data_IF_899877735476
#
_entry.id   IF_899877735476
#
_cell.length_a   1.000
_cell.length_b   1.000
_cell.length_c   1.000
_cell.angle_alpha   90.00
_cell.angle_beta   90.00
_cell.angle_gamma   90.00
#
_symmetry.space_group_name_H-M   'P 1'
#
loop_
_entity.id
_entity.type
_entity.pdbx_description
1 polymer ?
#
# COMPACT_ATOMS: atom_id res chain seq x y z
N UNK A 1 -19.12 13.44 -50.17
CA UNK A 1 -18.09 13.12 -49.86
C UNK A 1 -17.43 13.69 -48.77
N UNK A 2 -17.55 13.59 -47.41
CA UNK A 2 -16.90 13.74 -46.48
C UNK A 2 -16.23 12.58 -45.46
N UNK A 3 -15.04 12.62 -45.29
CA UNK A 3 -14.52 11.30 -45.03
C UNK A 3 -14.13 11.84 -43.58
N UNK A 4 -15.23 10.98 -42.44
CA UNK A 4 -15.00 11.08 -41.10
C UNK A 4 -13.45 10.45 -40.61
N UNK A 5 -12.88 10.87 -40.35
CA UNK A 5 -11.24 10.58 -39.69
C UNK A 5 -11.41 9.80 -38.69
N UNK A 6 -11.42 8.61 -38.75
CA UNK A 6 -11.31 7.80 -37.21
C UNK A 6 -10.71 8.23 -36.50
N UNK A 7 -10.72 8.25 -35.09
CA UNK A 7 -9.37 8.19 -34.20
C UNK A 7 -8.04 7.09 -34.14
N UNK A 8 -7.09 7.30 -34.89
CA UNK A 8 -5.89 6.62 -34.59
C UNK A 8 -5.66 5.90 -33.22
N UNK A 9 -5.63 4.12 -33.60
CA UNK A 9 -5.20 3.79 -32.04
C UNK A 9 -4.39 4.33 -31.45
N UNK A 10 -4.05 4.30 -29.98
CA UNK A 10 -3.07 4.83 -29.10
C UNK A 10 -2.36 3.44 -29.49
N UNK A 11 -0.58 4.43 -29.59
CA UNK A 11 0.49 3.14 -29.24
C UNK A 11 0.94 2.90 -28.08
N UNK A 12 1.32 1.37 -28.21
CA UNK A 12 1.30 0.75 -27.12
C UNK A 12 2.67 1.26 -26.59
N UNK A 13 3.52 2.24 -26.39
CA UNK A 13 4.69 2.80 -26.16
C UNK A 13 4.49 3.89 -25.15
N UNK A 14 3.96 4.87 -24.75
CA UNK A 14 3.99 5.75 -23.85
C UNK A 14 4.25 5.53 -22.67
N UNK A 15 5.63 4.92 -22.11
CA UNK A 15 6.14 5.26 -21.00
C UNK A 15 6.16 6.32 -20.43
N UNK A 16 5.50 6.25 -19.14
CA UNK A 16 5.15 7.87 -18.45
C UNK A 16 6.54 9.06 -18.68
N UNK A 17 6.30 10.17 -18.54
CA UNK A 17 7.68 10.95 -18.17
C UNK A 17 8.73 10.54 -17.05
N UNK A 18 9.96 10.44 -17.20
CA UNK A 18 10.62 9.83 -16.29
C UNK A 18 10.73 10.69 -14.96
N UNK A 19 10.78 10.20 -14.22
CA UNK A 19 10.73 10.70 -12.92
C UNK A 19 12.16 11.20 -12.79
N UNK A 20 12.07 12.41 -12.06
CA UNK A 20 13.59 13.03 -11.89
C UNK A 20 14.03 12.62 -10.95
N UNK A 21 15.39 11.83 -11.24
CA UNK A 21 16.14 11.04 -10.39
C UNK A 21 17.25 12.23 -9.62
N UNK A 22 17.50 12.41 -8.48
CA UNK A 22 18.25 13.34 -7.61
C UNK A 22 19.55 12.41 -7.04
N UNK A 23 20.50 12.74 -7.59
CA UNK A 23 22.15 12.15 -6.94
C UNK A 23 22.05 12.21 -5.04
N UNK A 24 21.09 12.50 -4.27
CA UNK A 24 21.17 12.99 -3.22
C UNK A 24 21.06 11.52 -2.01
N UNK A 25 21.64 11.61 -1.48
CA UNK A 25 21.42 10.92 -0.05
C UNK A 25 21.10 11.36 1.20
N UNK A 26 19.92 10.87 1.87
CA UNK A 26 19.84 11.35 3.22
C UNK A 26 20.31 10.80 3.76
N UNK A 27 20.59 11.57 5.08
CA UNK A 27 20.96 10.45 6.44
C UNK A 27 19.66 10.19 7.18
N UNK A 28 19.44 8.74 7.06
CA UNK A 28 18.89 8.04 8.29
C UNK A 28 18.85 8.48 9.63
N UNK A 29 19.54 9.05 10.42
CA UNK A 29 19.71 9.47 11.53
C UNK A 29 19.25 11.02 11.79
N UNK A 30 19.74 11.80 10.88
CA UNK A 30 19.56 13.00 10.88
C UNK A 30 18.57 13.50 9.15
N UNK A 31 17.25 13.47 9.27
CA UNK A 31 16.98 13.47 8.18
C UNK A 31 16.50 14.88 7.37
N UNK A 32 17.29 15.72 8.43
CA UNK A 32 16.47 17.48 7.94
C UNK A 32 17.22 17.52 7.00
N UNK A 33 18.73 18.00 7.25
CA UNK A 33 19.68 18.58 6.10
C UNK A 33 20.12 17.84 4.94
N UNK A 34 19.39 16.43 4.58
CA UNK A 34 19.28 16.03 3.08
C UNK A 34 17.99 16.39 2.96
N UNK A 35 16.73 16.66 3.62
CA UNK A 35 15.22 17.00 3.75
C UNK A 35 16.01 18.32 3.04
N UNK A 36 16.24 19.51 3.31
CA UNK A 36 16.16 21.25 3.16
C UNK A 36 17.14 20.56 1.74
N UNK A 37 17.96 20.36 1.12
CA UNK A 37 19.09 19.79 -0.28
C UNK A 37 18.08 19.32 -0.82
N UNK A 38 17.26 18.58 -0.87
CA UNK A 38 16.15 17.81 -1.82
C UNK A 38 14.68 19.56 -2.13
N UNK A 39 14.27 19.89 -0.67
CA UNK A 39 13.85 20.70 -1.22
C UNK A 39 14.14 22.26 -1.87
N UNK A 40 15.84 22.56 -1.61
CA UNK A 40 16.13 23.47 -2.39
C UNK A 40 16.01 22.95 -4.24
N UNK A 41 15.96 21.75 -4.52
CA UNK A 41 16.14 21.60 -5.70
C UNK A 41 14.38 21.30 -5.94
N UNK A 42 13.69 21.02 -5.52
CA UNK A 42 11.95 20.65 -5.81
C UNK A 42 11.40 22.03 -5.80
N UNK A 43 11.26 23.33 -5.19
CA UNK A 43 10.98 24.10 -4.54
C UNK A 43 12.03 25.69 -4.79
N UNK A 44 12.73 25.76 -5.60
CA UNK A 44 13.40 26.64 -5.55
C UNK A 44 13.53 28.39 -5.24
N UNK A 45 12.00 28.46 -5.09
CA UNK A 45 11.46 29.61 -4.69
C UNK A 45 11.36 29.92 -3.63
N UNK A 46 11.24 28.80 -3.03
CA UNK A 46 11.29 28.84 -1.04
C UNK A 46 12.04 29.41 -0.67
N UNK A 47 12.26 29.92 0.49
CA UNK A 47 13.22 30.69 1.33
C UNK A 47 13.26 29.30 2.60
N UNK A 48 14.64 28.40 2.26
CA UNK A 48 14.65 27.38 3.60
C UNK A 48 14.79 28.01 4.71
N UNK A 49 14.81 28.78 5.14
CA UNK A 49 15.22 29.18 6.49
C UNK A 49 13.86 29.54 7.33
N UNK A 50 12.37 29.86 6.29
CA UNK A 50 11.15 29.58 6.79
C UNK A 50 10.27 28.53 6.45
N UNK A 51 11.26 27.61 6.27
CA UNK A 51 10.67 25.72 5.69
C UNK A 51 10.22 25.02 6.97
N UNK A 52 9.36 24.83 7.71
CA UNK A 52 9.01 24.10 8.70
C UNK A 52 9.31 22.58 8.38
N UNK A 53 9.15 21.84 9.13
CA UNK A 53 9.43 20.49 8.93
C UNK A 53 8.24 19.67 10.03
N UNK A 54 7.70 18.33 9.49
CA UNK A 54 7.26 17.61 10.54
C UNK A 54 7.85 16.06 10.27
N UNK A 55 7.99 15.50 11.21
CA UNK A 55 8.27 14.31 11.24
C UNK A 55 7.17 13.08 11.68
N UNK A 56 6.80 12.32 11.08
CA UNK A 56 5.44 11.50 10.62
C UNK A 56 6.20 9.96 11.67
N UNK A 57 5.45 9.60 12.73
CA UNK A 57 6.49 8.37 13.49
C UNK A 57 5.34 6.88 13.52
N UNK A 58 4.12 7.25 12.57
CA UNK A 58 3.72 6.28 12.52
C UNK A 58 3.66 4.82 11.54
N UNK A 59 4.42 5.37 10.62
CA UNK A 59 4.84 4.12 9.30
C UNK A 59 5.88 3.22 10.13
N UNK A 60 5.39 1.55 10.38
CA UNK A 60 6.66 0.59 11.00
C UNK A 60 7.66 0.27 9.59
N UNK A 61 7.42 0.93 8.60
CA UNK A 61 8.88 0.54 7.60
C UNK A 61 9.72 1.89 6.65
N UNK A 62 8.96 2.85 7.20
CA UNK A 62 9.55 4.11 6.27
C UNK A 62 10.16 5.01 7.55
N UNK A 63 11.01 6.06 7.43
CA UNK A 63 10.53 7.90 8.01
C UNK A 63 10.14 8.61 6.76
N UNK A 64 9.29 9.27 7.16
CA UNK A 64 8.65 10.19 6.65
C UNK A 64 8.64 11.66 7.62
N UNK A 65 8.98 12.35 6.32
CA UNK A 65 9.24 13.93 6.56
C UNK A 65 8.16 14.97 5.79
N UNK A 66 7.70 15.92 6.26
CA UNK A 66 6.60 17.28 5.56
C UNK A 66 8.08 18.28 5.69
N UNK A 67 7.72 18.56 4.30
CA UNK A 67 8.32 20.30 4.76
C UNK A 67 7.46 21.17 4.00
N UNK A 68 7.29 22.17 4.38
CA UNK A 68 6.11 22.83 4.29
C UNK A 68 6.61 24.50 4.75
N UNK A 69 5.86 26.09 4.07
CA UNK A 69 6.24 26.73 4.21
C UNK A 69 4.97 27.04 4.78
N UNK A 70 3.87 27.40 4.46
CA UNK A 70 2.42 27.55 4.82
C UNK A 70 2.05 26.84 5.93
N UNK A 71 1.60 27.06 6.91
CA UNK A 71 1.35 26.72 8.03
C UNK A 71 -0.15 25.79 7.91
N UNK A 72 -0.99 26.07 6.33
CA UNK A 72 -1.66 25.28 5.82
C UNK A 72 -1.60 24.27 5.00
N UNK A 73 -0.15 23.78 5.11
CA UNK A 73 0.37 22.76 3.73
C UNK A 73 -0.23 22.44 2.73
N UNK A 74 -0.50 23.36 1.90
CA UNK A 74 -1.08 22.87 0.41
C UNK A 74 0.15 22.47 -0.43
N UNK A 75 1.01 23.39 -0.18
CA UNK A 75 2.16 22.88 -1.27
C UNK A 75 3.30 21.71 -0.43
N UNK A 76 3.02 21.51 0.45
CA UNK A 76 3.79 20.69 1.28
C UNK A 76 4.28 19.55 0.65
N UNK A 77 5.69 18.93 0.80
CA UNK A 77 6.49 17.88 0.09
C UNK A 77 6.94 17.04 1.45
N UNK A 78 6.28 16.15 1.01
CA UNK A 78 6.47 14.46 1.64
C UNK A 78 7.98 13.80 1.25
N UNK A 79 8.90 13.85 2.09
CA UNK A 79 10.03 12.87 1.71
C UNK A 79 10.25 11.72 2.42
N UNK A 80 9.83 10.67 1.79
CA UNK A 80 10.16 9.35 2.38
C UNK A 80 11.53 8.80 2.20
N UNK A 81 11.97 8.43 3.48
CA UNK A 81 13.67 7.81 3.45
C UNK A 81 13.19 6.25 3.38
N UNK A 82 13.45 5.58 2.34
CA UNK A 82 13.18 3.78 2.08
C UNK A 82 14.33 3.82 4.12
N UNK A 83 13.43 2.36 4.65
CA UNK A 83 13.61 1.64 6.04
C UNK A 83 15.00 1.00 5.48
N UNK A 84 15.73 0.42 6.50
CA UNK A 84 17.20 -0.40 6.35
C UNK A 84 16.12 -1.62 6.03
N UNK A 85 17.04 -2.21 4.68
CA UNK A 85 16.70 -3.78 3.96
C UNK A 85 15.64 -3.60 3.63
N UNK A 86 14.86 -2.24 3.72
CA UNK A 86 13.73 -2.38 2.63
C UNK A 86 13.49 -2.79 1.23
N UNK A 87 14.09 -2.76 0.52
CA UNK A 87 14.66 -3.75 -0.53
C UNK A 87 15.06 -4.94 -0.80
N UNK A 88 14.62 -5.68 0.42
CA UNK A 88 14.38 -7.22 0.63
C UNK A 88 12.81 -7.58 0.17
N UNK A 89 12.21 -6.24 -0.18
CA UNK A 89 10.67 -6.45 0.40
C UNK A 89 9.99 -5.97 -0.75
N UNK A 90 11.01 -5.08 -1.69
CA UNK A 90 10.08 -3.89 -2.14
C UNK A 90 11.35 -3.88 -3.47
N UNK A 91 10.71 -3.93 -4.58
CA UNK A 91 11.42 -3.74 -5.44
C UNK A 91 11.29 -1.69 -6.03
N UNK A 92 12.22 -1.45 -6.25
CA UNK A 92 11.81 0.34 -5.97
C UNK A 92 11.51 0.44 -7.71
N UNK A 93 12.01 -0.11 -8.95
CA UNK A 93 11.28 0.08 -10.03
C UNK A 93 10.31 -0.39 -10.36
N UNK A 94 9.79 -1.37 -9.86
CA UNK A 94 8.74 -1.88 -9.84
C UNK A 94 7.63 -0.58 -9.15
N UNK A 95 8.43 -0.01 -7.77
CA UNK A 95 7.15 0.54 -6.67
C UNK A 95 7.14 2.06 -7.64
N UNK A 96 8.45 2.05 -8.38
CA UNK A 96 8.06 3.71 -9.28
C UNK A 96 7.08 3.80 -10.32
N UNK A 97 7.24 3.12 -10.90
CA UNK A 97 6.44 2.50 -12.35
C UNK A 97 4.66 2.31 -11.62
N UNK A 98 4.25 1.93 -10.82
CA UNK A 98 2.98 1.29 -9.74
C UNK A 98 2.79 2.50 -9.37
N UNK A 99 3.66 3.92 -8.98
CA UNK A 99 3.31 5.14 -8.39
C UNK A 99 2.62 5.86 -9.68
N UNK A 100 3.85 5.75 -10.75
CA UNK A 100 3.12 6.68 -12.09
C UNK A 100 1.80 6.52 -12.41
N UNK A 101 1.79 4.92 -12.64
CA UNK A 101 0.23 4.26 -13.17
C UNK A 101 -0.65 4.82 -12.19
N UNK A 102 -1.03 4.21 -10.78
CA UNK A 102 -1.66 5.07 -9.98
C UNK A 102 -1.80 6.61 -9.72
N UNK A 103 -1.29 7.45 -10.18
CA UNK A 103 -1.07 8.61 -10.51
C UNK A 103 -1.97 8.90 -11.91
N UNK A 104 -2.03 8.33 -12.73
CA UNK A 104 -2.25 8.41 -14.24
C UNK A 104 -3.88 7.96 -13.79
N UNK A 105 -4.18 7.55 -12.65
CA UNK A 105 -6.22 6.82 -12.56
C UNK A 105 -6.32 8.01 -11.44
N UNK A 106 -5.47 8.75 -10.84
CA UNK A 106 -5.84 9.76 -9.67
C UNK A 106 -6.11 8.96 -8.26
N UNK A 107 -5.36 7.87 -8.57
CA UNK A 107 -4.95 6.52 -7.21
C UNK A 107 -3.96 6.92 -6.27
N UNK A 108 -2.96 7.72 -6.79
CA UNK A 108 -1.64 8.19 -6.31
C UNK A 108 -1.21 9.44 -5.98
N UNK A 109 -0.49 10.24 -5.17
CA UNK A 109 -0.12 11.79 -5.23
C UNK A 109 0.57 12.15 -6.24
N UNK A 110 1.05 12.98 -6.55
CA UNK A 110 2.02 13.87 -7.39
C UNK A 110 3.61 13.40 -7.09
N UNK A 111 3.99 12.25 -7.38
CA UNK A 111 5.65 11.91 -7.07
C UNK A 111 6.41 13.28 -8.01
N UNK A 112 7.21 13.99 -6.85
CA UNK A 112 8.28 15.11 -7.29
C UNK A 112 9.54 14.35 -7.80
N UNK A 113 10.01 13.45 -7.17
CA UNK A 113 11.35 13.08 -7.54
C UNK A 113 11.38 12.03 -6.71
N UNK A 114 12.60 10.89 -7.40
CA UNK A 114 13.17 10.22 -6.65
C UNK A 114 14.90 10.33 -6.28
N UNK A 115 15.14 9.55 -5.13
CA UNK A 115 16.33 10.11 -4.62
C UNK A 115 17.22 8.76 -3.84
N UNK A 116 18.25 8.68 -3.81
CA UNK A 116 19.39 7.17 -3.65
C UNK A 116 18.43 6.21 -2.82
N UNK A 117 17.95 6.81 -1.57
CA UNK A 117 17.53 6.37 -0.58
C UNK A 117 15.82 6.83 -0.27
N UNK A 118 15.52 7.06 -1.25
CA UNK A 118 13.87 7.23 -1.20
C UNK A 118 13.23 8.34 -2.44
N UNK A 119 12.11 8.90 -2.13
CA UNK A 119 11.02 9.40 -2.67
C UNK A 119 10.53 10.23 -2.14
N UNK A 120 10.37 11.67 -3.05
CA UNK A 120 9.74 12.73 -2.81
C UNK A 120 8.22 13.23 -3.71
N UNK A 121 7.16 13.02 -2.53
CA UNK A 121 5.73 13.25 -3.63
C UNK A 121 4.70 14.55 -2.72
N UNK A 122 3.36 14.35 -3.27
CA UNK A 122 2.72 15.33 -2.83
C UNK A 122 1.92 14.62 -1.46
N UNK A 123 2.35 16.12 -0.46
CA UNK A 123 1.85 15.42 0.71
C UNK A 123 -0.25 15.92 0.61
N UNK A 124 -1.39 14.76 1.09
CA UNK A 124 -2.57 14.96 1.13
C UNK A 124 -3.13 15.32 2.28
N UNK A 125 -3.86 16.16 2.16
CA UNK A 125 -4.11 16.42 3.31
C UNK A 125 -5.86 15.82 3.62
N UNK A 126 -5.42 15.49 5.21
CA UNK A 126 -6.44 14.64 5.61
C UNK A 126 -6.43 13.72 6.76
N UNK A 127 -6.83 12.56 7.63
CA UNK A 127 -7.07 12.32 8.69
C UNK A 127 -6.80 10.90 7.93
N UNK A 128 -6.10 9.87 8.35
CA UNK A 128 -5.69 8.61 8.52
C UNK A 128 -7.24 7.78 9.14
N UNK A 129 -7.50 6.91 8.38
CA UNK A 129 -8.80 6.33 9.49
C UNK A 129 -8.00 5.06 10.26
N UNK A 130 -8.35 5.12 11.57
CA UNK A 130 -8.24 4.22 12.45
C UNK A 130 -8.98 2.75 12.21
N UNK A 131 -9.09 2.31 13.51
CA UNK A 131 -9.75 0.92 13.61
C UNK A 131 -11.25 0.97 13.93
N UNK A 132 -12.18 1.95 14.14
CA UNK A 132 -12.90 2.82 14.42
C UNK A 132 -13.90 3.23 13.67
N UNK A 133 -13.20 3.99 12.38
CA UNK A 133 -13.68 4.45 11.11
C UNK A 133 -13.79 3.57 9.98
N UNK A 134 -13.09 2.60 10.17
CA UNK A 134 -13.17 1.65 9.02
C UNK A 134 -14.36 0.62 9.08
N UNK A 135 -14.88 0.58 10.67
CA UNK A 135 -16.05 -0.08 10.36
C UNK A 135 -17.66 0.61 10.66
N UNK A 136 -17.27 1.76 9.93
CA UNK A 136 -18.57 2.79 9.77
C UNK A 136 -19.56 2.63 8.68
N UNK A 137 -20.41 2.68 8.56
CA UNK A 137 -21.22 1.62 7.09
C UNK A 137 -20.56 2.71 5.88
N UNK A 138 -20.65 4.29 6.59
CA UNK A 138 -20.58 4.78 5.06
C UNK A 138 -19.04 4.77 4.46
N UNK A 139 -18.07 4.49 5.57
CA UNK A 139 -17.35 4.85 5.42
C UNK A 139 -16.31 3.33 4.86
N UNK A 140 -17.07 2.55 5.27
CA UNK A 140 -16.96 0.90 4.58
C UNK A 140 -16.85 1.09 3.27
N UNK A 141 -18.48 1.49 2.87
CA UNK A 141 -18.75 1.73 1.23
C UNK A 141 -17.69 2.75 0.45
N UNK A 142 -17.33 3.64 1.06
CA UNK A 142 -15.89 4.19 0.18
C UNK A 142 -14.74 3.32 0.32
N UNK A 143 -14.40 2.87 1.36
CA UNK A 143 -13.20 1.79 1.11
C UNK A 143 -13.52 0.64 -0.18
N UNK A 144 -14.43 0.35 -0.07
CA UNK A 144 -15.01 -0.73 -0.84
C UNK A 144 -14.86 0.02 -2.18
N UNK A 145 -15.72 1.31 -2.50
CA UNK A 145 -15.26 1.53 -3.93
C UNK A 145 -13.66 2.75 -4.39
N UNK A 146 -12.81 2.68 -3.49
CA UNK A 146 -11.70 3.03 -3.84
C UNK A 146 -10.72 1.84 -4.25
N UNK A 147 -11.22 0.69 -3.36
CA UNK A 147 -10.34 -0.41 -3.57
C UNK A 147 -10.55 -1.25 -4.66
N UNK A 148 -11.96 -0.89 -5.29
CA UNK A 148 -12.57 -1.18 -6.66
C UNK A 148 -11.73 -0.75 -7.84
N UNK A 149 -12.04 0.96 -7.74
CA UNK A 149 -11.39 1.96 -8.41
C UNK A 149 -9.50 1.17 -8.92
N UNK A 150 -8.84 0.74 -7.74
CA UNK A 150 -7.34 0.34 -7.63
C UNK A 150 -7.70 -0.78 -8.82
N UNK A 151 -8.13 -2.02 -8.68
CA UNK A 151 -8.94 -3.46 -9.14
C UNK A 151 -8.61 -2.90 -10.58
N UNK A 152 -9.49 -2.23 -10.95
CA UNK A 152 -9.49 -2.02 -12.39
C UNK A 152 -8.65 -1.14 -12.75
N UNK A 153 -7.74 -0.69 -12.61
CA UNK A 153 -6.51 -0.43 -13.36
C UNK A 153 -5.67 -1.35 -13.89
N UNK A 154 -5.65 -1.43 -15.59
CA UNK A 154 -4.94 -2.56 -16.17
C UNK A 154 -3.92 -2.60 -15.77
N UNK A 155 -3.41 -4.11 -15.69
CA UNK A 155 -1.43 -4.12 -15.34
C UNK A 155 -1.00 -3.61 -16.58
N UNK A 156 0.23 -2.26 -16.21
CA UNK A 156 1.13 -2.58 -17.50
C UNK A 156 1.01 -3.37 -18.85
N UNK A 157 0.54 -3.10 -19.68
CA UNK A 157 0.63 -3.89 -21.07
C UNK A 157 -0.69 -4.40 -21.44
N UNK A 158 -1.74 -4.46 -20.35
CA UNK A 158 -2.52 -5.23 -20.30
C UNK A 158 -2.91 -6.55 -20.29
N UNK A 159 -1.71 -6.90 -19.46
CA UNK A 159 -1.45 -8.46 -18.80
C UNK A 159 -2.25 -8.33 -17.34
N UNK A 160 -2.57 -9.51 -17.19
CA UNK A 160 -3.31 -9.91 -15.36
C UNK A 160 -1.61 -9.64 -14.84
N UNK A 161 -1.47 -8.43 -13.37
CA UNK A 161 -0.56 -8.58 -13.15
C UNK A 161 -0.30 -10.39 -12.35
N UNK A 162 1.11 -10.50 -12.02
CA UNK A 162 1.54 -12.12 -11.88
C UNK A 162 1.18 -12.36 -10.28
N UNK A 163 0.85 -13.30 -9.44
CA UNK A 163 0.80 -13.09 -8.41
C UNK A 163 1.90 -13.46 -7.38
N UNK A 164 2.36 -12.24 -6.71
CA UNK A 164 3.92 -12.63 -5.93
C UNK A 164 3.70 -12.68 -4.86
N UNK A 165 2.58 -13.08 -4.29
CA UNK A 165 2.40 -13.67 -3.13
C UNK A 165 3.58 -14.72 -2.79
N UNK A 166 3.51 -16.65 -3.51
CA UNK A 166 4.16 -17.23 -3.50
C UNK A 166 5.73 -16.83 -3.25
N UNK A 167 6.85 -16.13 -4.51
CA UNK A 167 7.59 -15.75 -4.95
C UNK A 167 8.12 -15.01 -3.64
N UNK A 168 7.31 -13.65 -2.75
CA UNK A 168 7.64 -13.46 -1.55
C UNK A 168 7.82 -14.22 -0.57
N UNK A 169 7.10 -14.99 0.11
CA UNK A 169 7.10 -16.15 0.99
C UNK A 169 7.96 -17.21 0.64
N UNK A 170 8.43 -17.41 -0.89
CA UNK A 170 9.79 -18.09 -0.39
C UNK A 170 10.60 -17.36 -0.65
N UNK A 171 10.91 -16.10 -1.08
CA UNK A 171 12.40 -15.57 -0.18
C UNK A 171 12.11 -14.83 0.89
N UNK A 172 10.67 -15.25 2.19
CA UNK A 172 11.16 -14.59 3.11
C UNK A 172 11.58 -15.85 3.82
N UNK A 173 11.25 -17.08 3.39
CA UNK A 173 11.96 -18.24 4.04
C UNK A 173 13.36 -18.04 4.08
N UNK A 174 13.58 -18.27 2.62
CA UNK A 174 15.36 -18.07 2.42
C UNK A 174 16.04 -16.91 3.28
N UNK A 175 15.43 -15.95 3.54
CA UNK A 175 15.82 -15.30 4.61
C UNK A 175 16.12 -15.15 5.87
N UNK A 176 15.31 -16.75 6.52
CA UNK A 176 14.86 -16.87 8.11
C UNK A 176 15.53 -17.74 8.21
N UNK A 177 16.35 -18.20 7.39
CA UNK A 177 17.21 -19.92 8.11
C UNK A 177 18.12 -19.26 9.20
N UNK A 178 17.24 -19.38 10.86
CA UNK A 178 18.20 -19.28 12.13
C UNK A 178 16.80 -19.23 13.03
N UNK A 179 16.70 -19.82 13.74
CA UNK A 179 16.00 -20.05 14.92
C UNK A 179 16.29 -19.45 16.33
N UNK A 180 15.14 -19.40 16.90
CA UNK A 180 15.27 -18.27 18.13
C UNK A 180 14.10 -18.10 18.69
N UNK A 181 14.01 -18.42 20.30
CA UNK A 181 12.27 -18.00 20.74
C UNK A 181 12.17 -16.69 21.52
N UNK A 182 11.07 -16.37 21.64
CA UNK A 182 10.01 -15.14 22.00
C UNK A 182 9.01 -14.80 22.43
N UNK A 183 8.44 -13.67 23.55
CA UNK A 183 7.83 -13.51 24.41
C UNK A 183 6.70 -12.68 24.33
N UNK A 184 5.61 -12.55 24.71
CA UNK A 184 3.83 -12.83 24.61
C UNK A 184 3.67 -11.38 25.02
N UNK A 185 2.47 -10.19 24.13
CA UNK A 185 1.65 -9.62 24.46
C UNK A 185 0.48 -9.65 23.49
N UNK A 186 -0.82 -9.27 23.44
CA UNK A 186 -1.78 -9.58 22.40
C UNK A 186 -2.41 -8.42 21.76
N UNK A 187 -2.81 -8.92 20.76
CA UNK A 187 -3.50 -7.45 19.96
C UNK A 187 -4.83 -8.11 19.65
N UNK A 188 -5.67 -6.98 19.32
CA UNK A 188 -7.39 -7.24 19.90
C UNK A 188 -8.17 -7.85 18.29
N UNK A 189 -8.02 -9.28 18.29
CA UNK A 189 -8.90 -9.72 17.05
C UNK A 189 -10.35 -9.68 16.93
N UNK A 190 -10.58 -9.05 17.83
CA UNK A 190 -12.56 -8.76 18.05
C UNK A 190 -12.57 -7.50 16.83
N UNK A 191 -11.41 -6.91 16.41
CA UNK A 191 -11.64 -5.67 15.33
C UNK A 191 -11.57 -6.34 14.25
N UNK A 192 -12.16 -7.59 13.78
CA UNK A 192 -11.93 -7.84 12.73
C UNK A 192 -13.65 -7.92 12.07
N UNK A 193 -13.87 -7.61 10.54
CA UNK A 193 -14.85 -7.32 11.03
C UNK A 193 -15.98 -8.88 10.57
N UNK A 194 -17.26 -9.03 11.09
CA UNK A 194 -18.04 -10.10 11.22
C UNK A 194 -18.41 -10.34 10.11
N UNK A 195 -18.71 -11.91 10.11
CA UNK A 195 -19.93 -12.07 8.31
C UNK A 195 -20.84 -11.03 7.75
N UNK A 196 -21.47 -10.64 8.59
CA UNK A 196 -22.83 -9.56 8.29
C UNK A 196 -21.59 -8.15 7.63
N UNK A 197 -21.02 -7.50 8.23
CA UNK A 197 -19.68 -6.82 7.67
C UNK A 197 -19.20 -6.80 6.56
N UNK A 198 -18.45 -8.84 6.59
CA UNK A 198 -17.75 -8.79 5.19
C UNK A 198 -19.19 -8.84 4.11
N UNK A 199 -20.22 -9.47 4.02
CA UNK A 199 -21.07 -9.57 3.43
C UNK A 199 -21.42 -8.27 2.63
N UNK A 200 -21.71 -7.30 3.50
CA UNK A 200 -22.30 -5.85 3.12
C UNK A 200 -20.80 -4.86 2.10
N UNK A 201 -19.70 -5.34 2.78
CA UNK A 201 -18.43 -4.95 2.12
C UNK A 201 -17.99 -5.31 0.75
N UNK A 202 -18.16 -6.63 0.29
CA UNK A 202 -18.23 -7.42 -0.80
C UNK A 202 -19.22 -6.97 -1.97
N UNK A 203 -20.73 -6.90 -1.54
CA UNK A 203 -21.44 -6.76 -2.47
C UNK A 203 -21.15 -5.02 -2.95
N UNK A 204 -20.99 -3.73 -2.18
CA UNK A 204 -20.61 -2.84 -2.40
C UNK A 204 -19.01 -2.76 -3.52
N UNK A 205 -18.31 -3.14 -2.71
CA UNK A 205 -17.02 -3.53 -4.09
C UNK A 205 -17.16 -3.98 -5.48
N UNK A 206 -18.57 -5.44 -5.50
CA UNK A 206 -18.59 -5.53 -6.64
C UNK A 206 -19.74 -4.74 -7.15
N UNK A 207 -20.43 -4.08 -6.95
CA UNK A 207 -21.58 -2.68 -7.16
C UNK A 207 -20.58 -1.63 -7.94
N UNK A 208 -19.25 -0.91 -7.42
CA UNK A 208 -18.34 -0.53 -7.94
C UNK A 208 -17.42 -0.90 -9.15
N UNK A 209 -17.06 -2.04 -9.28
CA UNK A 209 -16.30 -2.89 -10.16
C UNK A 209 -17.24 -2.81 -11.27
N UNK A 210 -18.62 -3.33 -11.41
CA UNK A 210 -19.67 -3.19 -12.52
C UNK A 210 -19.65 -2.08 -13.34
N UNK A 211 -19.81 -0.79 -12.41
CA UNK A 211 -20.08 -0.13 -12.85
C UNK A 211 -18.95 1.17 -13.20
N UNK A 212 -17.56 0.57 -12.99
CA UNK A 212 -16.74 1.00 -13.53
C UNK A 212 -16.20 0.06 -15.11
N UNK A 213 -16.73 -0.71 -15.16
CA UNK A 213 -16.48 -1.71 -16.28
C UNK A 213 -17.74 -1.43 -17.22
N UNK A 214 -18.43 -0.67 -16.90
CA UNK A 214 -19.80 0.01 -17.83
C UNK A 214 -21.27 -1.38 -18.14
N UNK A 215 -20.91 -2.48 -16.71
CA UNK A 215 -21.53 -3.83 -16.98
C UNK A 215 -23.17 -3.20 -16.12
N UNK A 216 -24.39 -3.46 -16.36
CA UNK A 216 -25.07 -3.24 -16.03
C UNK A 216 -25.77 -4.60 -14.77
N UNK A 217 -26.72 -3.78 -13.84
CA UNK A 217 -27.25 -4.88 -13.05
C UNK A 217 -26.66 -5.14 -11.62
N UNK A 218 -27.37 -5.85 -10.53
CA UNK A 218 -26.63 -5.65 -9.64
C UNK A 218 -25.90 -7.43 -9.27
N UNK A 219 -25.05 -7.51 -8.26
CA UNK A 219 -24.22 -8.37 -7.91
C UNK A 219 -25.46 -9.31 -7.65
N UNK A 220 -25.41 -11.05 -7.91
CA UNK A 220 -26.04 -11.80 -7.16
C UNK A 220 -25.05 -12.52 -5.91
N UNK A 221 -26.10 -12.86 -5.14
CA UNK A 221 -26.27 -13.36 -3.40
C UNK A 221 -24.85 -14.25 -4.01
N UNK A 222 -24.80 -15.13 -4.81
CA UNK A 222 -24.09 -16.47 -4.88
C UNK A 222 -22.82 -15.87 -5.58
N UNK A 223 -22.89 -14.76 -5.86
CA UNK A 223 -21.47 -14.16 -6.40
C UNK A 223 -20.70 -13.56 -4.81
N UNK A 224 -21.29 -12.81 -4.76
CA UNK A 224 -21.09 -12.41 -3.35
C UNK A 224 -20.38 -13.46 -1.98
N UNK A 225 -21.08 -14.38 -1.71
CA UNK A 225 -20.96 -15.55 -0.95
C UNK A 225 -19.96 -15.95 -1.43
N UNK A 226 -19.59 -16.39 -3.05
CA UNK A 226 -18.21 -17.24 -3.40
C UNK A 226 -17.02 -16.19 -3.23
N UNK A 227 -17.14 -14.85 -3.28
CA UNK A 227 -16.03 -14.18 -3.60
C UNK A 227 -15.90 -13.74 -1.76
N UNK A 228 -16.34 -14.06 -0.61
CA UNK A 228 -16.49 -14.32 0.88
C UNK A 228 -15.75 -15.28 0.97
N UNK A 229 -15.55 -16.60 0.40
CA UNK A 229 -15.32 -17.71 0.26
C UNK A 229 -13.97 -17.48 -0.01
N UNK A 230 -13.66 -17.32 -1.49
CA UNK A 230 -12.18 -16.39 -1.78
C UNK A 230 -11.17 -16.06 -0.52
N UNK A 231 -11.98 -14.93 -0.23
CA UNK A 231 -10.93 -13.68 0.51
C UNK A 231 -10.98 -14.63 1.92
N UNK A 232 -12.07 -15.25 2.37
CA UNK A 232 -11.02 -15.60 3.73
C UNK A 232 -10.38 -16.88 3.80
N UNK A 233 -10.18 -17.19 2.47
CA UNK A 233 -8.65 -18.28 2.20
C UNK A 233 -7.56 -17.46 2.42
N UNK A 234 -7.82 -16.42 1.80
CA UNK A 234 -6.21 -15.77 2.26
C UNK A 234 -6.25 -14.94 3.27
N UNK A 235 -7.02 -15.15 4.84
CA UNK A 235 -7.11 -14.64 5.93
C UNK A 235 -5.26 -15.48 6.42
N UNK A 236 -5.21 -16.67 5.88
CA UNK A 236 -4.10 -17.63 6.34
C UNK A 236 -2.99 -16.97 5.55
N UNK A 237 -2.84 -16.96 4.53
CA UNK A 237 -1.93 -16.01 3.50
C UNK A 237 -1.43 -14.92 4.11
N UNK A 238 -2.69 -14.09 4.63
CA UNK A 238 -1.68 -12.79 5.23
C UNK A 238 -1.25 -13.08 6.78
N UNK A 239 -1.63 -13.83 7.28
CA UNK A 239 -1.32 -13.75 9.11
C UNK A 239 0.00 -14.28 8.58
N UNK A 240 0.40 -15.39 8.07
CA UNK A 240 1.76 -16.02 7.67
C UNK A 240 2.52 -15.52 7.17
N UNK A 241 2.49 -14.74 5.96
CA UNK A 241 3.21 -13.76 5.31
C UNK A 241 3.69 -12.33 6.33
N UNK A 242 2.69 -11.89 7.05
CA UNK A 242 3.05 -11.21 7.70
C UNK A 242 3.64 -11.23 8.84
N UNK A 243 3.01 -12.35 9.40
CA UNK A 243 4.35 -13.16 10.49
C UNK A 243 5.90 -13.14 10.30
N UNK A 244 6.20 -13.87 8.80
CA UNK A 244 7.51 -13.86 8.20
C UNK A 244 8.04 -12.57 8.51
N UNK A 245 7.29 -11.68 7.79
CA UNK A 245 7.85 -10.14 7.44
C UNK A 245 8.39 -9.46 8.44
N UNK A 246 7.68 -9.69 9.80
CA UNK A 246 7.91 -9.63 11.09
C UNK A 246 9.12 -9.59 11.99
N UNK A 247 9.12 -11.32 11.65
CA UNK A 247 10.65 -12.09 12.10
C UNK A 247 11.92 -11.23 11.37
N UNK A 248 11.36 -10.63 10.19
CA UNK A 248 12.70 -10.28 9.11
C UNK A 248 12.77 -9.12 9.79
N UNK A 249 11.87 -7.82 10.15
CA UNK A 249 11.69 -7.22 10.11
C UNK A 249 12.99 -6.61 11.74
N UNK A 250 12.55 -7.76 12.55
CA UNK A 250 12.80 -8.01 14.04
C UNK A 250 14.72 -7.99 13.97
N UNK A 251 15.01 -8.86 12.65
CA UNK A 251 16.33 -8.81 12.87
C UNK A 251 17.49 -7.87 12.74
N UNK A 252 16.30 -7.07 11.63
CA UNK A 252 16.97 -5.70 10.25
C UNK A 252 16.72 -4.51 11.10
N UNK A 253 15.44 -4.00 11.19
CA UNK A 253 15.18 -2.61 11.37
C UNK A 253 14.99 -1.70 12.77
N UNK A 254 15.47 -0.49 12.47
CA UNK A 254 15.61 0.19 13.76
C UNK A 254 14.74 0.93 14.49
N UNK A 255 13.36 0.58 13.36
CA UNK A 255 12.34 1.47 13.93
C UNK A 255 12.34 0.84 15.60
N UNK A 256 11.22 1.45 16.30
CA UNK A 256 10.84 1.23 17.91
C UNK A 256 9.43 0.89 17.87
N UNK A 257 9.51 -0.42 17.38
CA UNK A 257 8.19 -1.20 17.06
C UNK A 257 8.46 -2.54 17.36
N UNK A 258 7.62 -3.56 18.45
CA UNK A 258 7.96 -4.93 18.83
C UNK A 258 7.75 -6.19 17.96
N UNK A 259 8.37 -5.81 16.85
CA UNK A 259 7.98 -6.66 15.53
C UNK A 259 8.12 -8.67 16.19
N UNK A 260 9.24 -8.59 16.81
CA UNK A 260 8.80 -10.15 17.34
C UNK A 260 7.79 -10.73 17.97
N UNK A 261 6.94 -9.81 18.74
CA UNK A 261 5.71 -9.92 19.49
C UNK A 261 4.45 -10.20 18.14
N UNK A 262 5.03 -8.96 17.22
CA UNK A 262 3.91 -9.00 16.12
C UNK A 262 3.81 -10.33 15.38
N UNK A 263 5.04 -10.76 14.66
CA UNK A 263 4.84 -12.19 14.23
C UNK A 263 4.55 -13.41 14.91
N UNK A 264 4.97 -13.51 16.12
CA UNK A 264 4.14 -14.75 17.44
C UNK A 264 2.46 -14.56 17.12
N UNK A 265 2.12 -13.04 17.19
CA UNK A 265 0.56 -12.82 17.01
C UNK A 265 0.41 -13.34 16.07
N UNK A 266 0.71 -12.85 14.91
CA UNK A 266 0.10 -13.48 13.30
C UNK A 266 0.29 -14.63 13.51
N UNK A 267 1.50 -15.67 14.02
CA UNK A 267 1.22 -17.11 13.82
C UNK A 267 0.53 -17.75 14.76
N UNK A 268 -0.18 -17.52 15.93
CA UNK A 268 -1.01 -17.90 16.67
C UNK A 268 -2.36 -17.84 16.37
N UNK A 269 -2.59 -16.66 15.79
CA UNK A 269 -4.35 -16.33 14.83
C UNK A 269 -3.77 -17.11 13.41
N UNK A 270 -2.85 -17.33 12.86
CA UNK A 270 -3.02 -18.43 11.63
C UNK A 270 -3.21 -19.58 11.79
N UNK A 271 -2.60 -20.29 13.35
CA UNK A 271 -3.35 -21.37 13.80
C UNK A 271 -4.29 -21.89 14.11
N UNK A 272 -4.85 -20.71 14.79
CA UNK A 272 -6.18 -20.49 15.60
C UNK A 272 -7.27 -20.80 14.46
N UNK A 273 -7.12 -20.26 13.34
CA UNK A 273 -8.51 -20.09 12.46
C UNK A 273 -7.68 -21.10 11.14
N UNK A 274 -6.96 -21.31 11.08
CA UNK A 274 -6.06 -22.42 9.89
C UNK A 274 -7.70 -23.77 9.69
N UNK A 275 -8.35 -24.35 11.23
CA UNK A 275 -8.87 -25.26 10.47
C UNK A 275 -10.96 -24.63 10.02
N UNK A 276 -10.89 -23.81 10.74
CA UNK A 276 -11.94 -23.41 10.33
C UNK A 276 -12.15 -22.69 8.63
N UNK A 277 -10.75 -22.46 8.60
CA UNK A 277 -10.37 -21.32 7.09
C UNK A 277 -10.21 -22.86 5.93
N UNK A 278 -9.54 -23.36 6.43
CA UNK A 278 -9.14 -24.67 5.34
C UNK A 278 -10.34 -25.62 4.91
N UNK A 279 -11.86 -25.73 6.04
CA UNK A 279 -13.15 -25.97 5.60
C UNK A 279 -13.68 -25.31 4.86
N UNK A 280 -13.45 -24.11 4.52
CA UNK A 280 -14.18 -22.87 3.86
C UNK A 280 -14.10 -23.54 2.36
N UNK A 281 -15.30 -24.01 1.88
CA UNK A 281 -15.29 -24.94 0.22
C UNK A 281 -16.36 -24.26 -0.20
N UNK A 282 -16.20 -23.78 -1.40
CA UNK A 282 -17.33 -23.84 -2.24
C UNK A 282 -18.28 -25.12 -2.88
N UNK A 283 -19.20 -24.21 -2.23
CA UNK A 283 -20.47 -25.98 -2.72
C UNK A 283 -20.23 -25.49 -3.99
N UNK A 284 -19.54 -27.01 -4.61
CA UNK A 284 -19.30 -26.96 -5.85
C UNK A 284 -20.91 -26.85 -6.58
#
# INVERSE_FOLDING_TARGET
MGEQRRPRPHSPHSAGPAVRALSITVDEQNVIPGALRLIRELRPAWDLRGVHTKLFTDGITNKLLACYVDSCMKDAVLVRIYGKRTELFVDREDEVTSFQLLRTHGCAPELYCTFQNGLCYEFIRGLALGPEHVRQPHILRLIAHEMAKYHCIPAHNGCLPKAVLWQKLNKYLSILHTEEEIQDSEPDYRLLPDRETQLEWLWHYLCACRRLKGEEGEPQDKEVDHLLIQVNQFVLASHYFWGLWALIQYRFSDIDFNFAQYAMLRFKQYFHVKSRVTELRDVK
#
